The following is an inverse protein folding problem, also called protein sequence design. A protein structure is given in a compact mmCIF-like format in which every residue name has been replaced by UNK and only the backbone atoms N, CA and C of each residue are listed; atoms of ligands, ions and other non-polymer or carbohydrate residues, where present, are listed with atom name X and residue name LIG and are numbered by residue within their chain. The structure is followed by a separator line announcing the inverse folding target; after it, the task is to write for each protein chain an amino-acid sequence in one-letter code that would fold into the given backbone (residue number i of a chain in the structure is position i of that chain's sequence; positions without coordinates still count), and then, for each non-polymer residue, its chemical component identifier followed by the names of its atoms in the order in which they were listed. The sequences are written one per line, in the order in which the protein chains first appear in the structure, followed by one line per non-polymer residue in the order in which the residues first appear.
data_IF_504796529676
#
_entry.id   IF_504796529676
#
_cell.length_a   1.000
_cell.length_b   1.000
_cell.length_c   1.000
_cell.angle_alpha   90.00
_cell.angle_beta   90.00
_cell.angle_gamma   90.00
#
_symmetry.space_group_name_H-M   'P 1'
#
loop_
_entity.id
_entity.type
_entity.pdbx_description
1 polymer ?
#
# COMPACT_ATOMS: atom_id res chain seq x y z
N UNK A 1 -30.33 -33.87 12.14
CA UNK A 1 -29.82 -34.74 12.87
C UNK A 1 -29.27 -33.91 14.16
N UNK A 2 -29.55 -34.90 15.21
CA UNK A 2 -29.42 -34.10 16.54
C UNK A 2 -28.04 -34.65 17.30
N UNK A 3 -28.07 -33.11 17.47
CA UNK A 3 -26.84 -33.18 18.18
C UNK A 3 -27.26 -32.52 19.76
N UNK A 4 -26.22 -33.54 20.26
CA UNK A 4 -26.45 -33.03 22.28
C UNK A 4 -25.36 -32.06 22.11
N UNK A 5 -25.18 -31.25 23.10
CA UNK A 5 -24.44 -30.04 23.41
C UNK A 5 -24.30 -30.38 24.77
N UNK A 6 -24.87 -31.47 25.62
CA UNK A 6 -24.38 -31.82 27.20
C UNK A 6 -23.23 -32.91 26.77
N UNK A 7 -22.81 -33.64 25.86
CA UNK A 7 -22.15 -34.61 25.69
C UNK A 7 -20.67 -33.79 26.42
N UNK A 8 -20.13 -33.33 27.17
CA UNK A 8 -18.94 -32.96 27.54
C UNK A 8 -18.04 -34.21 27.34
N UNK A 9 -16.95 -33.95 26.39
CA UNK A 9 -16.15 -35.08 26.09
C UNK A 9 -14.98 -35.94 26.73
N UNK A 10 -15.22 -36.94 27.86
CA UNK A 10 -14.88 -37.49 29.40
C UNK A 10 -13.30 -37.57 28.87
N UNK A 11 -12.69 -37.59 27.87
CA UNK A 11 -11.68 -38.43 27.58
C UNK A 11 -10.60 -37.34 27.59
N UNK A 12 -9.93 -36.41 28.63
CA UNK A 12 -9.04 -35.66 27.52
C UNK A 12 -7.71 -36.42 27.65
N UNK A 13 -7.08 -36.71 26.32
CA UNK A 13 -6.17 -38.10 26.26
C UNK A 13 -4.79 -36.51 25.96
N UNK A 14 -4.02 -38.16 26.25
CA UNK A 14 -2.09 -37.35 25.87
C UNK A 14 -2.29 -36.20 24.90
N UNK A 15 -2.49 -36.58 23.70
CA UNK A 15 -2.44 -35.42 22.38
C UNK A 15 -3.08 -34.22 22.81
N UNK A 16 -4.34 -34.13 23.62
CA UNK A 16 -4.83 -32.62 24.09
C UNK A 16 -4.11 -32.49 25.37
N UNK A 17 -3.43 -32.75 25.90
CA UNK A 17 -2.46 -32.14 26.83
C UNK A 17 -1.31 -31.46 26.00
N UNK A 18 -0.76 -32.56 25.34
CA UNK A 18 0.54 -32.21 24.23
C UNK A 18 0.10 -31.00 23.79
N UNK A 19 -1.11 -30.81 23.08
CA UNK A 19 -1.56 -29.77 22.19
C UNK A 19 -1.36 -27.91 23.16
N UNK A 20 -2.21 -28.67 24.32
CA UNK A 20 -1.93 -27.41 25.59
C UNK A 20 -0.70 -26.95 25.63
N UNK A 21 -0.13 -27.95 25.80
CA UNK A 21 1.57 -27.37 26.47
C UNK A 21 1.88 -26.99 25.52
N UNK A 22 2.41 -27.22 24.14
CA UNK A 22 2.87 -26.45 22.99
C UNK A 22 2.14 -25.31 22.77
N UNK A 23 1.04 -24.89 23.05
CA UNK A 23 0.73 -23.54 22.83
C UNK A 23 0.93 -22.44 24.02
N UNK A 24 0.90 -22.89 25.02
CA UNK A 24 1.81 -22.00 26.19
C UNK A 24 2.59 -21.92 25.86
N UNK A 25 3.52 -23.18 25.41
CA UNK A 25 5.56 -22.52 25.17
C UNK A 25 5.54 -21.69 24.06
N UNK A 26 4.43 -22.06 23.13
CA UNK A 26 4.47 -21.15 21.91
C UNK A 26 4.20 -19.23 22.38
N UNK A 27 3.51 -19.20 23.28
CA UNK A 27 2.81 -17.66 24.00
C UNK A 27 4.11 -17.17 24.62
N UNK A 28 4.69 -18.23 25.56
CA UNK A 28 5.94 -17.94 26.54
C UNK A 28 6.83 -17.37 25.22
N UNK A 29 7.22 -17.95 24.39
CA UNK A 29 8.21 -17.88 23.26
C UNK A 29 8.00 -16.10 22.62
N UNK A 30 6.85 -15.76 22.46
CA UNK A 30 6.02 -14.89 21.44
C UNK A 30 6.22 -13.80 22.58
N UNK A 31 5.94 -13.99 23.77
CA UNK A 31 6.28 -12.68 24.99
C UNK A 31 7.55 -12.55 25.16
N UNK A 32 8.40 -13.29 25.41
CA UNK A 32 9.71 -13.48 25.64
C UNK A 32 10.37 -12.47 24.94
N UNK A 33 9.88 -12.92 23.50
CA UNK A 33 10.58 -11.75 22.38
C UNK A 33 10.40 -10.65 22.48
N UNK A 34 11.66 -9.80 23.25
CA UNK A 34 11.40 -8.34 23.59
C UNK A 34 12.12 -7.71 22.63
N UNK A 35 11.31 -6.86 21.73
CA UNK A 35 11.39 -5.94 21.08
C UNK A 35 12.75 -5.35 21.42
N UNK A 36 14.10 -4.97 21.43
CA UNK A 36 15.21 -4.06 21.76
C UNK A 36 15.13 -2.79 20.85
N UNK A 37 14.24 -2.03 21.35
CA UNK A 37 13.90 -0.84 20.65
C UNK A 37 15.74 0.15 20.90
N UNK A 38 16.31 0.07 20.40
CA UNK A 38 17.26 0.90 20.47
C UNK A 38 17.02 2.11 19.90
N UNK A 39 16.90 3.20 21.35
CA UNK A 39 16.96 4.54 21.12
C UNK A 39 18.30 4.91 20.84
N UNK A 40 18.56 5.36 19.36
CA UNK A 40 19.98 5.85 18.74
C UNK A 40 19.40 6.94 19.26
N UNK A 41 20.56 7.09 20.84
CA UNK A 41 20.73 8.89 20.66
C UNK A 41 21.56 9.51 20.02
N UNK A 42 21.32 10.08 19.06
CA UNK A 42 22.39 10.74 18.15
C UNK A 42 23.08 11.63 19.28
N UNK A 43 23.74 11.56 19.91
CA UNK A 43 24.69 12.06 20.55
C UNK A 43 25.60 13.25 19.08
N UNK A 44 25.63 14.15 18.64
CA UNK A 44 26.21 15.30 18.11
C UNK A 44 27.92 15.21 18.28
N UNK A 45 29.06 14.89 17.97
CA UNK A 45 30.28 14.87 18.31
C UNK A 45 30.75 16.44 17.89
N UNK A 46 30.67 16.92 19.50
CA UNK A 46 31.20 18.16 19.51
C UNK A 46 32.68 17.86 19.25
N UNK A 47 33.10 18.37 17.98
CA UNK A 47 34.72 18.47 17.29
C UNK A 47 35.41 19.75 18.46
N UNK A 48 35.92 18.99 19.59
CA UNK A 48 37.12 19.61 19.41
C UNK A 48 37.97 20.56 19.03
N UNK A 49 38.34 21.75 18.32
CA UNK A 49 38.91 22.22 18.26
C UNK A 49 39.94 22.53 18.71
N UNK A 50 41.32 22.45 19.01
CA UNK A 50 42.59 22.44 19.82
C UNK A 50 42.89 24.20 20.04
N UNK A 51 42.91 25.05 21.34
CA UNK A 51 43.48 26.21 21.40
C UNK A 51 44.97 25.98 20.70
N UNK A 52 45.18 26.98 20.11
CA UNK A 52 46.39 28.17 19.63
C UNK A 52 46.58 29.33 20.01
N UNK A 53 47.34 29.65 21.26
CA UNK A 53 47.10 30.93 21.86
C UNK A 53 47.08 32.46 21.18
N UNK A 54 46.72 33.50 21.26
CA UNK A 54 46.75 34.49 21.12
C UNK A 54 47.09 35.56 20.01
N UNK A 55 47.02 36.74 19.64
CA UNK A 55 46.22 37.53 20.64
C UNK A 55 45.58 38.80 19.73
N UNK A 56 44.16 38.82 19.11
CA UNK A 56 43.42 39.82 19.51
C UNK A 56 43.96 41.50 18.50
N UNK A 57 43.09 41.83 17.04
CA UNK A 57 42.74 42.78 16.73
C UNK A 57 41.17 42.76 16.47
N UNK A 58 40.39 43.99 17.29
CA UNK A 58 38.79 43.91 16.94
C UNK A 58 38.89 44.88 15.98
N UNK A 59 38.32 44.68 14.57
CA UNK A 59 37.46 45.56 13.64
C UNK A 59 36.92 44.50 12.68
N UNK A 60 35.71 44.70 12.89
CA UNK A 60 34.52 45.32 12.10
C UNK A 60 34.03 44.46 10.92
N UNK A 61 33.67 42.70 10.80
CA UNK A 61 33.03 41.81 9.81
C UNK A 61 31.79 42.71 9.83
N UNK A 62 31.53 42.74 8.35
CA UNK A 62 30.50 43.46 7.48
C UNK A 62 29.51 42.33 7.46
N UNK A 63 28.69 42.03 7.66
CA UNK A 63 27.63 40.78 7.46
C UNK A 63 27.13 41.05 5.71
N UNK A 64 28.09 40.68 5.06
CA UNK A 64 27.55 39.80 3.86
C UNK A 64 26.87 38.13 4.03
N UNK A 65 25.59 38.67 4.04
CA UNK A 65 24.36 37.80 3.94
C UNK A 65 24.55 37.08 3.07
N UNK A 66 24.98 35.96 2.97
CA UNK A 66 24.59 34.85 1.58
C UNK A 66 23.75 34.22 1.97
N UNK A 67 22.67 34.53 1.22
CA UNK A 67 21.28 34.02 1.60
C UNK A 67 21.20 32.95 0.66
N UNK A 68 21.93 31.85 1.45
CA UNK A 68 21.14 30.54 0.97
C UNK A 68 19.64 30.35 0.48
N UNK A 69 20.05 30.43 -0.54
CA UNK A 69 18.16 30.29 -1.33
C UNK A 69 17.71 28.88 -1.08
N UNK A 70 16.66 28.74 0.45
CA UNK A 70 16.29 27.72 0.38
C UNK A 70 15.83 27.41 -1.10
N UNK A 71 15.89 26.32 -1.76
CA UNK A 71 15.43 25.50 -2.56
C UNK A 71 13.82 25.16 -1.79
N UNK A 72 13.09 25.73 -1.55
CA UNK A 72 12.09 24.94 -1.00
C UNK A 72 11.61 24.04 -2.40
N UNK A 73 11.39 23.07 -1.75
CA UNK A 73 10.86 22.18 -2.40
C UNK A 73 9.62 22.11 -2.83
N UNK A 74 8.88 22.83 -3.51
CA UNK A 74 7.62 23.10 -3.69
C UNK A 74 6.94 22.02 -3.84
N UNK A 75 6.64 21.01 -3.16
CA UNK A 75 5.17 19.91 -3.23
C UNK A 75 4.23 20.54 -4.20
N UNK A 76 4.54 20.49 -5.76
CA UNK A 76 3.78 20.37 -6.52
C UNK A 76 2.24 19.40 -6.16
N UNK A 77 1.65 19.69 -5.11
CA UNK A 77 0.52 19.47 -5.24
C UNK A 77 -0.58 19.12 -6.18
N UNK A 78 -0.14 18.15 -7.26
CA UNK A 78 -0.80 17.86 -8.20
C UNK A 78 -1.94 17.55 -7.90
N UNK A 79 -2.89 18.89 -8.20
CA UNK A 79 -4.45 18.81 -8.11
C UNK A 79 -4.60 17.66 -8.86
N UNK A 80 -5.14 16.45 -7.86
CA UNK A 80 -5.79 15.39 -8.75
C UNK A 80 -6.94 15.99 -9.58
N UNK A 81 -6.47 15.91 -11.12
CA UNK A 81 -7.63 15.91 -12.06
C UNK A 81 -8.88 15.40 -11.83
N UNK A 82 -9.15 14.30 -10.90
CA UNK A 82 -10.40 13.57 -10.62
C UNK A 82 -11.21 14.42 -9.57
N UNK A 83 -10.82 15.82 -8.56
CA UNK A 83 -11.51 16.22 -7.68
C UNK A 83 -12.20 17.19 -8.54
N UNK A 84 -11.75 17.51 -9.80
CA UNK A 84 -12.35 18.82 -10.64
C UNK A 84 -13.30 17.82 -11.95
N UNK A 85 -13.30 16.57 -11.75
CA UNK A 85 -13.94 15.74 -12.53
C UNK A 85 -15.86 16.07 -12.52
N UNK A 86 -16.22 15.60 -13.01
CA UNK A 86 -17.72 15.91 -13.62
C UNK A 86 -18.55 14.53 -12.50
N UNK A 87 -18.96 14.67 -11.82
CA UNK A 87 -19.30 13.60 -10.72
C UNK A 87 -20.12 12.61 -11.97
N UNK A 88 -21.31 13.69 -12.35
CA UNK A 88 -22.59 12.66 -13.24
C UNK A 88 -21.90 11.43 -14.38
N UNK A 89 -20.74 11.52 -14.42
CA UNK A 89 -19.64 10.84 -15.26
C UNK A 89 -19.77 9.54 -14.72
N UNK A 90 -19.09 9.93 -13.38
CA UNK A 90 -18.80 8.79 -12.80
C UNK A 90 -20.08 7.43 -12.50
N UNK A 91 -21.33 8.59 -12.16
CA UNK A 91 -22.80 8.30 -11.56
C UNK A 91 -23.42 7.12 -12.82
N UNK A 92 -23.26 7.73 -14.46
CA UNK A 92 -23.31 7.47 -15.33
C UNK A 92 -22.87 5.57 -15.57
N UNK A 93 -21.41 5.41 -15.03
CA UNK A 93 -20.91 4.68 -15.67
C UNK A 93 -21.59 3.23 -14.32
N UNK A 94 -21.25 4.12 -12.95
CA UNK A 94 -21.74 3.07 -12.13
C UNK A 94 -23.42 2.21 -12.04
N UNK A 95 -24.51 3.46 -12.70
CA UNK A 95 -24.93 2.55 -13.54
C UNK A 95 -25.06 1.62 -14.53
N UNK A 96 -24.59 2.06 -15.28
CA UNK A 96 -24.15 0.91 -16.41
C UNK A 96 -23.63 -0.45 -16.36
N UNK A 97 -22.64 0.12 -15.02
CA UNK A 97 -22.06 -1.53 -14.42
C UNK A 97 -23.23 -2.05 -13.42
N UNK A 98 -24.14 -1.85 -12.97
CA UNK A 98 -24.92 -1.96 -12.20
C UNK A 98 -25.72 -2.75 -13.30
N UNK A 99 -26.44 -1.84 -14.43
CA UNK A 99 -27.53 -2.46 -15.14
C UNK A 99 -26.85 -3.73 -15.97
N UNK A 100 -25.37 -3.98 -16.34
CA UNK A 100 -25.21 -5.10 -17.08
C UNK A 100 -24.22 -6.40 -16.39
N UNK A 101 -23.94 -5.66 -15.19
CA UNK A 101 -23.04 -6.44 -14.73
C UNK A 101 -23.60 -6.74 -12.91
N UNK A 102 -24.40 -5.73 -12.49
CA UNK A 102 -25.01 -6.20 -11.05
C UNK A 102 -24.00 -6.03 -9.96
N UNK A 103 -23.00 -5.11 -10.31
CA UNK A 103 -21.73 -5.15 -9.55
C UNK A 103 -22.48 -4.18 -7.98
N UNK A 104 -23.45 -3.10 -7.88
CA UNK A 104 -24.11 -2.74 -6.99
C UNK A 104 -24.00 -4.18 -5.58
N UNK A 105 -25.38 -4.68 -6.61
CA UNK A 105 -26.35 -5.64 -5.57
C UNK A 105 -25.16 -6.44 -5.07
N UNK A 106 -24.30 -7.29 -6.00
CA UNK A 106 -23.30 -7.64 -5.55
C UNK A 106 -22.05 -7.81 -4.07
N UNK A 107 -21.53 -6.45 -4.28
CA UNK A 107 -21.23 -5.92 -3.21
C UNK A 107 -22.07 -4.92 -2.15
N UNK A 108 -23.52 -5.11 -2.17
CA UNK A 108 -24.15 -4.92 -0.83
C UNK A 108 -24.91 -5.88 -0.50
N UNK A 109 -24.30 -7.25 -0.82
CA UNK A 109 -24.96 -8.27 -0.27
C UNK A 109 -23.94 -9.09 0.87
N UNK A 110 -25.04 -9.75 2.02
CA UNK A 110 -24.24 -10.01 2.48
C UNK A 110 -24.03 -11.71 2.26
N UNK A 111 -22.65 -11.90 1.83
CA UNK A 111 -22.52 -13.14 1.56
C UNK A 111 -21.99 -14.23 2.89
N UNK A 112 -22.12 -13.99 4.13
CA UNK A 112 -21.95 -15.11 4.93
C UNK A 112 -22.89 -15.98 4.63
N UNK A 113 -23.94 -16.28 4.74
CA UNK A 113 -25.19 -17.19 4.19
C UNK A 113 -24.69 -18.60 2.90
N UNK A 114 -23.99 -17.73 2.31
CA UNK A 114 -24.05 -18.54 0.57
C UNK A 114 -22.67 -19.58 0.54
N UNK A 115 -22.29 -20.87 -0.09
CA UNK A 115 -21.59 -21.20 -0.26
C UNK A 115 -20.59 -20.52 -1.18
N UNK A 116 -19.09 -21.01 -1.37
CA UNK A 116 -18.30 -20.39 -2.38
C UNK A 116 -18.83 -21.33 -3.86
N UNK A 117 -19.63 -22.08 -4.05
CA UNK A 117 -20.39 -22.49 -5.25
C UNK A 117 -21.51 -21.76 -5.81
N UNK A 118 -22.21 -21.28 -4.95
CA UNK A 118 -23.52 -19.90 -5.06
C UNK A 118 -22.44 -18.65 -4.94
N UNK A 119 -21.48 -18.44 -4.57
CA UNK A 119 -20.75 -16.67 -4.58
C UNK A 119 -19.83 -16.76 -5.88
N UNK A 120 -19.37 -18.03 -6.63
CA UNK A 120 -18.71 -18.71 -7.95
C UNK A 120 -19.94 -18.31 -8.51
N UNK A 121 -20.97 -19.05 -8.53
CA UNK A 121 -22.04 -19.03 -9.62
C UNK A 121 -22.19 -17.18 -10.23
N UNK A 122 -22.61 -16.51 -8.77
CA UNK A 122 -22.72 -15.23 -8.82
C UNK A 122 -21.66 -15.10 -9.78
N UNK A 123 -20.44 -14.15 -9.05
CA UNK A 123 -19.32 -13.96 -9.40
C UNK A 123 -19.02 -14.13 -11.19
N UNK A 124 -19.73 -14.94 -11.72
CA UNK A 124 -19.21 -15.19 -13.06
C UNK A 124 -20.29 -14.66 -14.31
N UNK A 125 -21.45 -14.30 -13.69
CA UNK A 125 -22.23 -13.41 -14.08
C UNK A 125 -21.91 -12.17 -13.92
N UNK A 126 -21.34 -11.51 -12.81
CA UNK A 126 -20.81 -9.87 -12.60
C UNK A 126 -19.65 -10.28 -13.26
N UNK A 127 -18.97 -10.88 -13.38
CA UNK A 127 -17.56 -11.03 -14.34
C UNK A 127 -17.52 -10.74 -16.02
N UNK A 128 -18.57 -11.67 -16.51
CA UNK A 128 -19.29 -11.57 -17.88
C UNK A 128 -19.98 -9.94 -18.09
N UNK A 129 -20.48 -9.55 -17.01
CA UNK A 129 -21.55 -8.44 -17.28
C UNK A 129 -20.24 -7.52 -17.54
N UNK A 130 -19.60 -7.17 -16.34
CA UNK A 130 -18.10 -6.21 -16.25
C UNK A 130 -17.43 -6.24 -17.48
N UNK A 131 -16.99 -7.40 -18.30
CA UNK A 131 -16.28 -7.67 -19.53
C UNK A 131 -16.85 -6.98 -20.33
N UNK A 132 -18.11 -7.51 -20.31
CA UNK A 132 -18.98 -6.48 -21.71
C UNK A 132 -19.13 -4.87 -21.40
N UNK A 133 -19.24 -4.47 -20.31
CA UNK A 133 -19.39 -2.98 -19.66
C UNK A 133 -17.83 -2.60 -20.57
N UNK A 134 -16.47 -2.66 -20.07
CA UNK A 134 -15.73 -2.74 -20.58
C UNK A 134 -15.28 -2.65 -21.94
N UNK A 135 -15.23 -3.92 -22.21
CA UNK A 135 -15.74 -4.39 -24.03
C UNK A 135 -16.52 -2.80 -24.67
N UNK A 136 -17.62 -2.77 -24.35
CA UNK A 136 -18.15 -1.63 -25.12
C UNK A 136 -17.83 -0.23 -24.96
N UNK A 137 -17.79 0.36 -23.98
CA UNK A 137 -17.75 1.76 -23.62
C UNK A 137 -15.97 2.01 -23.57
N UNK A 138 -15.07 1.17 -23.44
CA UNK A 138 -14.00 1.36 -22.73
C UNK A 138 -12.36 0.97 -23.23
N UNK A 139 -11.66 0.97 -23.81
CA UNK A 139 -10.32 1.13 -24.52
C UNK A 139 -9.28 1.28 -23.06
N UNK A 140 -9.02 -0.03 -22.85
CA UNK A 140 -7.79 -0.16 -21.43
C UNK A 140 -6.46 -0.76 -22.21
N UNK A 141 -5.69 -0.24 -21.73
CA UNK A 141 -4.21 -0.54 -21.96
C UNK A 141 -3.31 -0.95 -20.68
N UNK A 142 -2.30 -1.76 -20.17
CA UNK A 142 -1.34 -1.97 -19.84
C UNK A 142 -0.66 -0.24 -19.35
N UNK A 143 0.30 0.12 -17.92
CA UNK A 143 0.52 0.86 -18.14
C UNK A 143 2.03 0.69 -18.36
N UNK A 144 2.86 -0.64 -18.10
CA UNK A 144 3.65 -1.17 -17.89
C UNK A 144 3.71 -2.40 -18.89
N UNK A 145 4.92 -2.51 -20.07
CA UNK A 145 4.90 -3.93 -20.86
C UNK A 145 5.47 -4.81 -20.42
N UNK A 146 6.43 -4.27 -19.88
CA UNK A 146 7.62 -5.74 -18.98
C UNK A 146 6.49 -6.36 -18.65
N UNK A 147 7.22 -7.79 -18.43
CA UNK A 147 6.51 -8.92 -17.56
C UNK A 147 6.32 -8.59 -16.23
N UNK A 148 5.17 -9.24 -15.73
CA UNK A 148 5.11 -9.24 -14.16
C UNK A 148 6.62 -10.21 -13.71
N UNK A 149 6.94 -9.51 -12.18
CA UNK A 149 8.34 -9.90 -11.80
C UNK A 149 9.33 -10.19 -12.06
N UNK A 150 9.34 -9.33 -13.10
CA UNK A 150 10.81 -8.81 -13.95
C UNK A 150 11.35 -8.02 -12.95
N UNK A 151 12.58 -7.92 -13.13
CA UNK A 151 13.28 -6.21 -12.29
C UNK A 151 13.46 -5.52 -13.12
N UNK A 152 13.01 -4.41 -12.74
CA UNK A 152 12.59 -2.79 -13.79
C UNK A 152 13.64 -1.79 -13.04
N UNK A 153 13.46 -0.40 -13.76
CA UNK A 153 14.19 0.43 -13.34
C UNK A 153 13.10 1.44 -13.05
N UNK A 154 12.61 2.02 -12.55
CA UNK A 154 11.98 3.54 -12.48
C UNK A 154 12.65 4.67 -12.49
N UNK A 155 12.70 5.62 -13.27
CA UNK A 155 13.88 6.55 -13.39
C UNK A 155 12.99 7.71 -12.59
N UNK A 156 14.00 9.07 -12.53
CA UNK A 156 13.50 10.42 -11.66
C UNK A 156 12.14 10.82 -12.46
N UNK A 157 11.14 11.55 -11.94
CA UNK A 157 10.09 12.40 -12.64
C UNK A 157 9.04 10.94 -12.99
N UNK A 158 8.99 10.27 -12.65
CA UNK A 158 7.92 9.38 -13.27
C UNK A 158 6.54 9.48 -12.62
N UNK A 159 5.42 9.67 -12.82
CA UNK A 159 4.06 10.04 -12.19
C UNK A 159 3.74 9.08 -11.37
N UNK A 160 3.74 9.51 -9.89
CA UNK A 160 3.21 8.27 -8.55
C UNK A 160 1.29 8.02 -9.15
N UNK A 161 0.83 8.60 -9.89
CA UNK A 161 -0.69 8.31 -10.18
C UNK A 161 -0.67 6.75 -10.54
N UNK A 162 0.45 6.24 -11.74
CA UNK A 162 0.78 5.16 -12.19
C UNK A 162 1.92 4.60 -12.16
N UNK A 163 2.60 4.73 -10.72
CA UNK A 163 3.43 3.78 -10.04
C UNK A 163 3.98 4.02 -8.98
N UNK A 164 3.19 3.27 -8.41
CA UNK A 164 3.20 3.19 -7.19
C UNK A 164 4.22 2.25 -6.45
N UNK A 165 5.38 2.80 -5.69
CA UNK A 165 6.34 1.95 -4.86
C UNK A 165 6.20 1.42 -3.97
N UNK A 166 6.68 0.13 -3.51
CA UNK A 166 6.23 -0.36 -2.44
C UNK A 166 7.40 -0.93 -1.76
N UNK A 167 7.61 -0.61 -0.26
CA UNK A 167 8.60 -1.75 0.28
C UNK A 167 9.46 -0.45 0.72
N UNK A 168 10.88 -0.66 1.40
CA UNK A 168 11.81 0.31 2.07
C UNK A 168 12.19 1.27 0.98
N UNK A 169 11.60 2.13 0.63
CA UNK A 169 11.47 2.82 -0.57
C UNK A 169 12.42 4.44 0.01
N UNK A 170 13.84 4.38 0.36
CA UNK A 170 14.65 5.49 0.26
C UNK A 170 15.09 5.93 -0.75
N UNK A 171 15.85 7.61 0.04
CA UNK A 171 16.81 8.00 -1.12
C UNK A 171 16.12 8.42 -2.48
N UNK A 172 16.93 8.77 -3.48
CA UNK A 172 16.14 9.78 -4.72
C UNK A 172 16.12 8.61 -5.90
N UNK A 173 14.97 8.97 -6.66
CA UNK A 173 15.06 7.86 -8.16
C UNK A 173 16.69 8.19 -8.98
N UNK A 174 16.93 6.97 -9.41
CA UNK A 174 16.24 5.89 -10.07
C UNK A 174 16.27 5.18 -9.14
N UNK A 175 14.71 4.39 -9.02
CA UNK A 175 14.58 3.10 -7.92
C UNK A 175 14.89 1.78 -8.80
N UNK A 176 15.27 0.75 -8.59
CA UNK A 176 15.09 -1.17 -8.99
C UNK A 176 14.86 -1.76 -7.90
N UNK A 177 13.94 -2.36 -8.69
CA UNK A 177 12.78 -3.35 -8.27
C UNK A 177 12.26 -4.26 -9.15
N UNK A 178 11.14 -5.37 -8.66
CA UNK A 178 10.54 -6.37 -8.78
C UNK A 178 9.13 -5.45 -9.85
N UNK A 179 8.62 -5.58 -10.85
CA UNK A 179 7.24 -5.40 -11.33
C UNK A 179 6.72 -6.76 -11.17
N UNK A 180 5.97 -5.70 -9.58
CA UNK A 180 4.48 -7.00 -9.09
C UNK A 180 2.95 -6.67 -9.89
N UNK A 181 2.98 -5.61 -10.76
CA UNK A 181 1.40 -5.98 -11.57
C UNK A 181 1.71 -4.66 -12.67
N UNK A 182 1.32 -4.94 -14.11
CA UNK A 182 1.35 -3.81 -15.53
C UNK A 182 0.55 -2.79 -14.42
N UNK A 183 -0.34 -2.94 -13.97
CA UNK A 183 -1.27 -1.82 -13.65
C UNK A 183 -2.01 -1.77 -15.19
N UNK A 184 -3.28 -0.93 -15.09
CA UNK A 184 -4.50 -0.66 -16.31
C UNK A 184 -4.70 1.08 -16.21
N UNK A 185 -4.90 1.47 -17.84
CA UNK A 185 -5.26 2.88 -17.70
C UNK A 185 -6.41 2.68 -19.12
N UNK A 186 -7.11 3.51 -18.45
CA UNK A 186 -8.00 3.98 -19.72
C UNK A 186 -7.49 4.59 -20.87
N UNK A 187 -7.35 4.66 -22.25
CA UNK A 187 -6.67 5.39 -23.26
C UNK A 187 -8.10 6.09 -23.84
N UNK A 188 -9.19 5.30 -24.33
CA UNK A 188 -10.21 6.35 -24.58
C UNK A 188 -11.68 5.88 -24.18
N UNK A 189 -12.89 6.76 -24.42
CA UNK A 189 -14.34 6.28 -24.31
C UNK A 189 -14.26 5.30 -25.86
N UNK A 190 -15.69 4.85 -25.83
CA UNK A 190 -15.77 4.36 -27.33
C UNK A 190 -17.21 4.69 -27.59
#
# INVERSE_FOLDING_TARGET
MTFDLQMIPQTFDMLHAGLAASSVLLLLIAVSRKSKVIEKVVEKPVEKIVEVEKPVEKIVEVEKIVEVEKVIEKVVEVESKLATARTDSAMQLLSIMQQEARLIDFLKEDLTAFSDEEVGAAARVIHTGGQKVLADYVTLAHIRTEDEETRITVEAGFNPQQIRLTGNVTGQAPFSGTLVHKGWKATQMN
#
